data_IF_116239562003
#
_entry.id   IF_116239562003
#
_cell.length_a   1.000
_cell.length_b   1.000
_cell.length_c   1.000
_cell.angle_alpha   90.00
_cell.angle_beta   90.00
_cell.angle_gamma   90.00
#
_symmetry.space_group_name_H-M   'P 1'
#
loop_
_entity.id
_entity.type
_entity.pdbx_description
1 polymer ?
#
# COMPACT_ATOMS: atom_id res chain seq x y z
N UNK A 1 11.68 18.60 -25.34
CA UNK A 1 10.63 18.96 -24.83
C UNK A 1 9.52 17.88 -24.53
N UNK A 2 9.58 18.09 -22.37
CA UNK A 2 9.13 17.20 -21.76
C UNK A 2 7.52 16.93 -22.39
N UNK A 3 6.68 16.24 -22.48
CA UNK A 3 5.64 15.57 -22.70
C UNK A 3 5.13 15.82 -21.16
N UNK A 4 4.19 17.06 -21.30
CA UNK A 4 3.19 16.74 -19.69
C UNK A 4 2.39 16.28 -19.97
N UNK A 5 2.32 15.34 -19.34
CA UNK A 5 0.65 13.91 -18.99
C UNK A 5 0.18 15.17 -18.47
N UNK A 6 -1.00 14.78 -19.08
CA UNK A 6 -2.20 15.73 -18.80
C UNK A 6 -2.41 15.40 -17.31
N UNK A 7 -2.32 15.33 -16.17
CA UNK A 7 -2.76 14.96 -15.25
C UNK A 7 -4.42 15.05 -14.93
N UNK A 8 -5.33 14.47 -15.50
CA UNK A 8 -6.76 14.65 -15.43
C UNK A 8 -6.66 14.17 -13.48
N UNK A 9 -7.04 15.44 -12.63
CA UNK A 9 -6.91 15.73 -11.35
C UNK A 9 -8.17 14.41 -10.69
N UNK A 10 -7.83 13.76 -10.05
CA UNK A 10 -9.02 12.81 -9.96
C UNK A 10 -9.91 13.77 -8.93
N UNK A 11 -10.98 13.67 -9.36
CA UNK A 11 -11.84 14.46 -8.42
C UNK A 11 -12.63 13.60 -7.68
N UNK A 12 -11.81 13.44 -6.44
CA UNK A 12 -12.24 12.95 -4.95
C UNK A 12 -12.32 11.50 -4.60
N UNK A 13 -11.67 11.01 -3.98
CA UNK A 13 -11.69 10.15 -3.32
C UNK A 13 -12.83 9.18 -3.01
N UNK A 14 -12.49 7.32 -2.92
CA UNK A 14 -13.64 6.62 -2.38
C UNK A 14 -12.99 6.14 -1.25
N UNK A 15 -14.15 6.76 -0.09
CA UNK A 15 -13.84 6.88 1.34
C UNK A 15 -15.05 5.84 2.05
N UNK A 16 -14.64 4.97 3.18
CA UNK A 16 -15.32 4.34 4.25
C UNK A 16 -15.74 5.17 5.19
N UNK A 17 -16.76 5.38 6.19
CA UNK A 17 -17.25 5.85 7.26
C UNK A 17 -17.69 4.89 8.29
N UNK A 18 -16.38 4.81 9.22
CA UNK A 18 -16.80 3.82 10.33
C UNK A 18 -17.25 4.52 11.81
N UNK A 19 -17.97 4.92 11.83
CA UNK A 19 -18.69 5.90 12.92
C UNK A 19 -20.38 5.21 13.44
N UNK A 20 -20.48 5.17 14.30
CA UNK A 20 -21.76 4.55 15.29
C UNK A 20 -22.78 5.61 15.38
N UNK A 21 -22.27 6.95 15.78
CA UNK A 21 -22.92 8.06 15.92
C UNK A 21 -23.60 8.29 14.36
N UNK A 22 -24.92 7.98 14.03
CA UNK A 22 -25.58 8.53 12.73
C UNK A 22 -25.59 10.07 12.62
N UNK A 23 -25.95 10.75 13.46
CA UNK A 23 -25.41 12.32 13.32
C UNK A 23 -24.37 12.93 12.69
N UNK A 24 -22.98 12.02 13.42
CA UNK A 24 -21.81 12.11 13.05
C UNK A 24 -21.70 12.13 11.53
N UNK A 25 -21.63 10.58 11.63
CA UNK A 25 -21.33 9.90 10.15
C UNK A 25 -22.27 10.70 9.11
N UNK A 26 -23.15 11.26 9.09
CA UNK A 26 -23.68 11.80 8.59
C UNK A 26 -23.55 13.37 7.92
N UNK A 27 -23.04 14.01 8.78
CA UNK A 27 -22.63 14.72 8.78
C UNK A 27 -21.18 15.10 7.75
N UNK A 28 -20.50 14.08 8.31
CA UNK A 28 -19.03 13.93 7.73
C UNK A 28 -19.14 13.47 6.24
N UNK A 29 -20.13 12.55 5.89
CA UNK A 29 -20.88 12.21 4.43
C UNK A 29 -20.78 13.47 3.67
N UNK A 30 -22.35 14.06 3.93
CA UNK A 30 -22.64 15.52 3.33
C UNK A 30 -21.77 16.33 2.92
N UNK A 31 -20.72 16.49 3.64
CA UNK A 31 -20.01 17.45 4.09
C UNK A 31 -18.47 16.93 2.54
N UNK A 32 -17.99 15.95 2.80
CA UNK A 32 -17.21 15.51 2.08
C UNK A 32 -17.96 14.78 0.80
N UNK A 33 -18.52 14.23 0.50
CA UNK A 33 -19.88 14.66 -0.95
C UNK A 33 -19.66 16.43 -1.57
N UNK A 34 -20.05 16.87 -1.09
CA UNK A 34 -19.98 18.33 -1.09
C UNK A 34 -18.74 19.01 -1.86
N UNK A 35 -17.62 18.08 -1.40
CA UNK A 35 -16.00 18.41 -1.74
C UNK A 35 -15.97 17.26 -3.21
N UNK A 36 -16.50 16.72 -3.36
CA UNK A 36 -16.41 15.89 -4.74
C UNK A 36 -15.94 14.66 -4.36
N UNK A 37 -15.79 14.06 -3.18
CA UNK A 37 -15.95 12.66 -2.54
C UNK A 37 -16.67 11.81 -2.79
N UNK A 38 -16.20 10.56 -2.82
CA UNK A 38 -17.45 9.20 -3.37
C UNK A 38 -17.50 8.72 -1.93
N UNK A 39 -18.52 8.86 -0.83
CA UNK A 39 -18.98 7.88 0.38
C UNK A 39 -19.23 6.67 -0.18
N UNK A 40 -18.26 5.48 0.39
CA UNK A 40 -18.78 4.58 -0.57
C UNK A 40 -19.68 3.11 0.27
N UNK A 41 -19.88 4.03 1.34
CA UNK A 41 -20.54 2.81 2.74
C UNK A 41 -19.90 3.90 4.12
N UNK A 42 -21.12 3.52 4.56
CA UNK A 42 -21.05 4.24 6.30
C UNK A 42 -21.19 2.63 7.35
N UNK A 43 -20.34 2.50 8.17
CA UNK A 43 -20.23 1.31 9.08
C UNK A 43 -20.59 1.53 10.20
N UNK A 44 -21.32 0.94 11.11
CA UNK A 44 -21.66 1.24 13.13
C UNK A 44 -20.51 0.12 13.67
N UNK A 45 -20.16 -1.21 13.06
CA UNK A 45 -19.40 -2.20 13.56
C UNK A 45 -18.54 -2.62 13.17
N UNK A 46 -17.83 -3.40 13.42
CA UNK A 46 -16.45 -4.16 13.01
C UNK A 46 -16.40 -5.02 11.66
N UNK A 47 -17.36 -5.79 11.97
CA UNK A 47 -18.40 -7.01 11.13
C UNK A 47 -18.71 -5.80 9.54
N UNK A 48 -19.38 -4.46 9.69
CA UNK A 48 -19.41 -3.89 8.42
C UNK A 48 -18.94 -3.31 8.07
N UNK A 49 -17.80 -2.90 8.77
CA UNK A 49 -16.73 -2.24 8.11
C UNK A 49 -15.91 -3.27 7.44
N UNK A 50 -15.45 -4.53 8.22
CA UNK A 50 -14.51 -5.35 7.33
C UNK A 50 -15.83 -5.92 5.81
N UNK A 51 -16.70 -6.12 5.87
CA UNK A 51 -17.71 -6.21 4.70
C UNK A 51 -17.55 -5.28 3.77
N UNK A 52 -18.17 -3.74 4.08
CA UNK A 52 -18.44 -2.99 3.32
C UNK A 52 -16.83 -2.90 2.72
N UNK A 53 -15.55 -2.72 3.38
CA UNK A 53 -14.05 -2.66 2.87
C UNK A 53 -14.11 -3.78 1.66
N UNK A 54 -14.58 -4.82 1.86
CA UNK A 54 -14.11 -6.51 0.99
C UNK A 54 -14.79 -5.81 -0.02
N UNK A 55 -15.80 -5.28 -0.48
CA UNK A 55 -17.15 -5.31 -1.53
C UNK A 55 -16.63 -3.94 -2.14
N UNK A 56 -16.07 -2.83 -1.51
CA UNK A 56 -15.79 -1.30 -1.82
C UNK A 56 -14.90 -0.91 -2.05
N UNK A 57 -13.62 -2.00 -1.55
CA UNK A 57 -12.33 -1.24 -1.97
C UNK A 57 -11.94 0.51 -1.40
N UNK A 58 -12.67 0.93 -0.35
CA UNK A 58 -12.51 2.01 -0.35
C UNK A 58 -10.39 2.58 -0.24
N UNK A 59 -10.05 3.69 -0.90
CA UNK A 59 -8.99 4.56 -0.50
C UNK A 59 -8.36 5.04 1.11
N UNK A 60 -9.54 5.26 1.24
CA UNK A 60 -9.63 6.18 2.73
C UNK A 60 -10.86 5.32 3.80
N UNK A 61 -10.06 5.10 4.63
CA UNK A 61 -11.12 4.84 5.77
C UNK A 61 -11.07 5.73 6.84
N UNK A 62 -12.25 6.65 7.38
CA UNK A 62 -12.73 7.58 8.56
C UNK A 62 -13.25 6.37 9.21
N UNK A 63 -12.42 6.35 10.67
CA UNK A 63 -12.24 5.24 11.99
C UNK A 63 -12.61 5.88 13.59
N UNK A 64 -14.11 5.89 13.94
CA UNK A 64 -13.90 6.04 14.71
C UNK A 64 -12.93 4.70 15.89
N UNK A 65 -12.59 5.44 16.90
CA UNK A 65 -11.97 4.47 18.06
C UNK A 65 -12.79 3.83 18.60
N UNK A 66 -13.78 4.54 19.60
CA UNK A 66 -14.78 3.83 19.98
C UNK A 66 -15.91 3.34 19.27
N UNK A 67 -16.23 2.35 19.16
CA UNK A 67 -17.57 1.72 18.44
C UNK A 67 -18.63 1.33 19.58
N UNK A 68 -19.66 1.12 19.67
CA UNK A 68 -20.64 0.25 19.88
C UNK A 68 -20.36 -1.29 19.82
N UNK A 69 -20.04 -1.95 20.64
CA UNK A 69 -19.68 -3.48 20.50
C UNK A 69 -18.70 -3.87 21.33
N UNK A 70 -18.12 -5.07 21.22
CA UNK A 70 -16.96 -5.71 21.55
C UNK A 70 -15.60 -5.78 21.08
N UNK A 71 -15.63 -4.64 19.71
CA UNK A 71 -14.59 -4.85 18.95
C UNK A 71 -14.46 -3.09 18.77
N UNK A 72 -12.89 -2.79 19.03
CA UNK A 72 -13.26 -1.07 18.50
C UNK A 72 -12.85 -0.74 16.92
N UNK A 73 -12.50 0.50 16.93
CA UNK A 73 -11.63 0.70 15.53
C UNK A 73 -10.37 0.60 15.72
N UNK A 74 -9.81 0.22 16.84
CA UNK A 74 -8.39 -0.30 16.84
C UNK A 74 -8.15 -1.45 15.88
N UNK A 75 -9.27 -2.39 16.14
CA UNK A 75 -9.23 -3.71 15.88
C UNK A 75 -9.83 -3.93 14.02
N UNK A 76 -10.62 -2.67 13.70
CA UNK A 76 -10.32 -2.45 12.27
C UNK A 76 -9.01 -1.98 11.67
N UNK A 77 -8.03 -0.94 12.11
CA UNK A 77 -7.38 -0.68 11.81
C UNK A 77 -5.83 -2.01 12.03
N UNK A 78 -6.09 -2.55 12.40
CA UNK A 78 -5.47 -3.99 13.02
C UNK A 78 -5.78 -5.00 11.35
N UNK A 79 -6.98 -5.08 11.54
CA UNK A 79 -7.37 -5.82 10.31
C UNK A 79 -6.90 -5.12 8.69
N UNK A 80 -7.13 -3.80 8.54
CA UNK A 80 -6.64 -3.50 8.13
C UNK A 80 -5.31 -3.81 7.28
N UNK A 81 -4.16 -3.28 8.13
CA UNK A 81 -2.65 -3.10 8.36
C UNK A 81 -2.99 -4.94 7.95
N UNK A 82 -3.44 -5.99 8.06
CA UNK A 82 -3.31 -7.15 7.66
C UNK A 82 -2.89 -7.23 6.00
N UNK A 83 -3.95 -6.39 5.07
CA UNK A 83 -4.14 -6.28 3.87
C UNK A 83 -2.50 -6.48 2.90
N UNK A 84 -2.87 -7.39 1.55
CA UNK A 84 -1.23 -6.72 1.00
C UNK A 84 -1.14 -5.66 0.51
N UNK A 85 -2.67 -4.42 0.48
CA UNK A 85 -2.38 -3.11 -0.43
C UNK A 85 -3.80 -2.59 0.90
N UNK A 86 -3.10 -1.85 2.12
CA UNK A 86 -4.10 -1.54 2.82
C UNK A 86 -3.79 -0.03 2.65
N UNK A 87 -5.65 0.29 2.68
CA UNK A 87 -6.46 1.92 2.49
C UNK A 87 -5.25 2.78 3.34
N UNK A 88 -5.38 3.76 3.33
CA UNK A 88 -5.20 5.06 4.06
C UNK A 88 -6.10 5.21 5.42
N UNK A 89 -6.16 5.38 6.39
CA UNK A 89 -7.11 5.33 7.58
C UNK A 89 -6.50 6.41 8.60
N UNK A 90 -7.79 8.02 9.06
CA UNK A 90 -7.78 8.59 9.85
C UNK A 90 -8.45 7.86 11.49
N UNK A 91 -8.08 8.34 12.47
CA UNK A 91 -8.94 8.19 13.31
C UNK A 91 -9.71 9.10 13.86
N UNK A 92 -11.01 9.25 13.90
CA UNK A 92 -12.11 10.20 14.68
C UNK A 92 -11.66 10.25 16.24
N UNK A 93 -11.80 10.66 17.17
CA UNK A 93 -11.36 10.73 18.63
C UNK A 93 -12.06 11.78 19.46
N UNK A 94 -13.00 11.27 20.62
CA UNK A 94 -13.61 12.54 21.20
C UNK A 94 -12.24 12.90 22.41
N UNK A 95 -11.72 11.88 23.30
CA UNK A 95 -10.74 12.21 23.90
C UNK A 95 -10.23 10.24 24.19
N UNK A 96 -9.07 10.93 23.76
CA UNK A 96 -8.35 9.34 24.20
C UNK A 96 -7.70 9.22 25.53
N UNK A 97 -7.66 8.53 26.43
CA UNK A 97 -6.72 8.22 27.28
C UNK A 97 -5.65 7.86 26.83
N UNK A 98 -4.31 7.64 27.73
CA UNK A 98 -3.19 7.48 27.61
C UNK A 98 -2.72 6.00 26.84
N UNK A 99 -3.49 5.22 27.21
CA UNK A 99 -3.22 3.44 26.94
C UNK A 99 -4.15 3.15 25.51
N UNK A 100 -5.11 3.91 25.46
CA UNK A 100 -6.09 3.65 23.96
C UNK A 100 -5.23 4.65 23.11
N UNK A 101 -3.91 5.62 23.92
CA UNK A 101 -3.55 6.30 22.03
C UNK A 101 -2.08 6.15 22.16
N UNK A 102 -1.53 4.81 22.95
CA UNK A 102 -0.88 4.13 22.84
C UNK A 102 -0.98 2.87 21.66
N UNK A 103 -2.25 2.23 22.05
CA UNK A 103 -2.56 1.57 21.00
C UNK A 103 -2.88 1.81 19.50
N UNK A 104 -3.24 2.60 19.57
CA UNK A 104 -4.09 3.31 18.39
C UNK A 104 -2.49 3.81 17.39
N UNK A 105 -1.44 4.12 18.08
CA UNK A 105 -0.50 4.82 17.49
C UNK A 105 0.52 3.38 16.36
N UNK A 106 0.00 2.14 17.43
CA UNK A 106 0.89 0.90 17.02
C UNK A 106 -0.01 0.34 15.23
N UNK A 107 -0.90 1.15 15.11
CA UNK A 107 -1.24 1.00 13.98
C UNK A 107 -1.06 1.43 12.91
N UNK A 108 -0.11 2.54 13.05
CA UNK A 108 0.19 3.52 12.40
C UNK A 108 -1.08 4.35 11.09
N UNK A 109 -1.90 4.99 12.29
CA UNK A 109 -2.52 5.98 11.23
C UNK A 109 -2.07 7.11 10.38
N UNK A 110 -2.52 7.54 9.26
CA UNK A 110 -1.88 8.71 8.85
C UNK A 110 -2.84 10.21 9.49
N UNK A 111 -3.45 9.93 10.64
CA UNK A 111 -3.81 11.03 11.80
C UNK A 111 -5.04 10.48 12.35
N UNK A 112 -5.03 12.10 13.27
CA UNK A 112 -6.17 11.57 14.12
C UNK A 112 -6.95 12.94 13.85
N UNK A 113 -8.38 12.92 14.47
CA UNK A 113 -9.11 13.94 14.65
C UNK A 113 -9.74 14.20 15.24
N UNK A 114 -10.09 14.94 16.31
CA UNK A 114 -10.80 14.90 17.62
C UNK A 114 -11.95 15.70 17.23
N UNK A 115 -12.57 15.11 17.91
CA UNK A 115 -14.45 15.56 17.99
C UNK A 115 -14.76 16.27 18.79
N UNK A 116 -16.04 17.50 18.46
CA UNK A 116 -16.17 18.13 17.36
C UNK A 116 -15.52 18.32 16.24
N UNK A 117 -15.97 17.32 15.28
CA UNK A 117 -15.01 17.29 14.16
C UNK A 117 -15.40 18.43 13.24
N UNK A 118 -14.11 19.49 13.41
CA UNK A 118 -14.16 20.26 12.38
C UNK A 118 -13.54 20.14 10.62
N UNK A 119 -14.28 20.51 9.95
CA UNK A 119 -15.55 20.21 8.28
C UNK A 119 -14.01 20.54 7.42
N UNK A 120 -13.27 21.62 7.88
CA UNK A 120 -12.54 22.50 7.55
C UNK A 120 -10.78 21.28 7.89
N UNK A 121 -10.57 21.38 8.67
CA UNK A 121 -9.28 20.05 9.29
C UNK A 121 -9.85 19.02 8.71
N UNK A 122 -10.98 18.49 8.83
CA UNK A 122 -11.31 16.88 8.20
C UNK A 122 -10.67 17.00 6.42
N UNK A 123 -11.32 18.22 5.76
CA UNK A 123 -10.67 18.40 4.35
C UNK A 123 -9.30 18.23 3.80
N UNK A 124 -8.31 19.26 4.74
CA UNK A 124 -6.88 19.58 4.63
C UNK A 124 -6.42 18.44 4.72
N UNK A 125 -7.01 17.41 5.92
CA UNK A 125 -6.16 16.77 6.58
C UNK A 125 -6.22 15.19 5.35
N UNK A 126 -7.27 15.16 4.83
CA UNK A 126 -7.75 14.51 3.74
C UNK A 126 -7.02 14.88 2.73
N UNK A 127 -6.95 15.34 1.89
CA UNK A 127 -6.53 16.01 1.03
C UNK A 127 -4.58 16.03 0.88
N UNK A 128 -4.22 16.54 2.32
CA UNK A 128 -2.51 16.36 2.65
C UNK A 128 -2.23 14.40 2.28
N UNK A 129 -3.18 14.02 3.40
CA UNK A 129 -2.93 12.72 3.68
C UNK A 129 -2.85 11.64 2.43
N UNK A 130 -3.89 12.03 1.31
CA UNK A 130 -3.70 10.91 0.22
C UNK A 130 -3.11 11.81 -0.85
N UNK A 131 -2.48 13.26 -0.78
CA UNK A 131 -1.45 13.60 -1.95
C UNK A 131 -0.14 13.33 -1.34
N UNK A 132 0.35 12.75 -0.36
CA UNK A 132 1.41 12.51 0.65
C UNK A 132 1.61 10.75 0.05
N UNK A 133 0.43 9.84 0.31
CA UNK A 133 0.11 8.44 -0.31
C UNK A 133 0.60 8.33 -2.00
N UNK A 134 -0.52 9.14 -2.67
CA UNK A 134 0.24 9.31 -4.03
C UNK A 134 1.57 9.45 -4.34
N UNK A 135 2.08 10.61 -3.88
CA UNK A 135 3.84 10.71 -4.14
C UNK A 135 4.89 9.95 -3.95
N UNK A 136 4.32 9.12 -2.49
CA UNK A 136 4.93 7.85 -1.94
C UNK A 136 5.10 6.56 -3.01
N UNK A 137 3.71 6.05 -3.42
CA UNK A 137 3.69 5.24 -4.50
C UNK A 137 4.18 5.85 -6.15
N UNK A 138 4.16 7.04 -6.17
CA UNK A 138 4.84 7.49 -7.68
C UNK A 138 6.66 7.27 -7.43
N UNK A 139 6.83 7.40 -5.90
CA UNK A 139 8.39 7.32 -5.92
C UNK A 139 8.52 5.86 -6.12
N UNK A 140 8.04 5.21 -5.01
CA UNK A 140 8.05 3.90 -4.94
C UNK A 140 7.72 2.81 -5.83
N UNK A 141 6.90 3.42 -7.15
CA UNK A 141 6.89 2.98 -8.54
C UNK A 141 8.09 3.12 -9.53
N UNK A 142 8.31 1.67 -10.52
CA UNK A 142 9.23 1.90 -11.74
C UNK A 142 8.34 1.59 -13.28
N UNK A 143 8.69 2.26 -13.85
CA UNK A 143 7.73 1.89 -15.19
C UNK A 143 8.85 1.13 -16.69
N UNK A 144 7.76 -0.03 -16.44
CA UNK A 144 8.31 -0.84 -17.37
C UNK A 144 7.90 -0.83 -18.53
N UNK A 145 8.48 -0.73 -19.64
CA UNK A 145 8.15 -0.88 -21.47
C UNK A 145 8.00 -2.33 -21.48
N UNK A 146 6.87 -2.75 -22.09
CA UNK A 146 7.05 -4.47 -22.83
C UNK A 146 7.36 -3.95 -24.33
N UNK A 147 7.74 -2.65 -24.57
CA UNK A 147 7.12 -2.85 -26.43
C UNK A 147 5.66 -2.30 -26.81
N UNK A 148 4.91 -2.33 -26.34
CA UNK A 148 3.56 -2.15 -26.88
C UNK A 148 2.87 -0.97 -25.60
N UNK A 149 3.17 -1.47 -24.29
CA UNK A 149 2.41 -0.59 -23.36
C UNK A 149 3.79 0.09 -22.26
N UNK A 150 3.41 0.90 -21.56
CA UNK A 150 4.04 1.35 -20.54
C UNK A 150 3.48 1.12 -19.20
N UNK A 151 4.32 0.01 -18.39
CA UNK A 151 3.02 -0.48 -16.78
C UNK A 151 4.28 0.20 -16.21
N UNK A 152 3.53 0.71 -15.20
CA UNK A 152 3.73 1.31 -13.66
C UNK A 152 3.48 0.24 -12.81
N UNK A 153 4.97 0.22 -12.28
CA UNK A 153 4.66 -1.13 -11.26
C UNK A 153 5.12 -1.17 -9.95
N UNK A 154 4.50 -0.76 -8.69
CA UNK A 154 4.97 -0.93 -7.27
C UNK A 154 6.25 -1.21 -7.44
N UNK A 155 7.51 -0.87 -6.71
CA UNK A 155 8.85 -1.68 -6.48
C UNK A 155 8.45 -2.84 -5.98
N UNK A 156 7.72 -2.68 -4.82
CA UNK A 156 7.27 -3.44 -3.23
C UNK A 156 6.29 -4.88 -4.17
N UNK A 157 5.79 -4.32 -5.57
CA UNK A 157 5.08 -5.48 -6.16
C UNK A 157 6.46 -6.63 -7.29
N UNK A 158 7.15 -6.26 -6.89
CA UNK A 158 8.16 -7.17 -7.74
C UNK A 158 8.67 -8.10 -6.75
N UNK A 159 8.59 -9.55 -6.76
CA UNK A 159 9.05 -10.49 -6.39
C UNK A 159 10.76 -10.72 -6.91
N UNK A 160 11.21 -11.04 -7.99
CA UNK A 160 12.34 -11.30 -8.55
C UNK A 160 12.35 -10.77 -10.12
N UNK A 161 13.53 -10.89 -10.49
CA UNK A 161 13.34 -10.83 -12.19
C UNK A 161 14.56 -11.85 -12.39
N UNK A 162 14.30 -12.61 -13.29
CA UNK A 162 14.72 -14.00 -14.51
C UNK A 162 15.12 -13.21 -15.46
N UNK A 163 16.26 -13.56 -15.83
CA UNK A 163 17.32 -13.39 -17.50
C UNK A 163 16.72 -14.44 -17.83
N UNK A 164 16.25 -14.52 -19.31
CA UNK A 164 15.82 -15.22 -20.52
C UNK A 164 16.54 -14.72 -21.85
N UNK A 165 17.30 -15.76 -21.98
CA UNK A 165 17.85 -14.94 -23.81
C UNK A 165 18.04 -13.03 -23.43
N UNK A 166 17.66 -12.67 -24.76
CA UNK A 166 17.30 -11.14 -24.45
C UNK A 166 15.99 -10.69 -23.97
N UNK A 167 15.32 -11.46 -22.89
CA UNK A 167 14.45 -10.95 -22.29
C UNK A 167 14.90 -11.52 -20.91
N UNK A 168 14.05 -10.10 -20.27
CA UNK A 168 14.03 -10.48 -18.76
C UNK A 168 12.31 -10.69 -18.08
N UNK A 169 12.34 -11.37 -17.47
CA UNK A 169 10.74 -11.88 -17.06
C UNK A 169 10.51 -11.18 -15.68
N UNK A 170 10.00 -9.95 -15.71
CA UNK A 170 9.23 -9.46 -13.54
C UNK A 170 8.46 -10.11 -13.33
N UNK A 171 8.91 -11.05 -12.61
CA UNK A 171 7.65 -11.86 -11.40
C UNK A 171 7.28 -10.52 -10.15
N UNK A 172 5.60 -10.58 -10.44
CA UNK A 172 4.74 -9.79 -9.63
C UNK A 172 4.21 -10.44 -8.69
N UNK A 173 3.50 -9.74 -7.26
CA UNK A 173 3.23 -10.25 -6.54
C UNK A 173 1.02 -10.13 -7.83
N UNK A 174 -0.11 -11.32 -7.27
CA UNK A 174 -0.83 -11.39 -7.87
C UNK A 174 -1.04 -10.77 -9.33
N UNK A 175 -0.25 -11.08 -10.09
CA UNK A 175 -0.25 -10.22 -11.47
C UNK A 175 0.63 -11.53 -11.92
N UNK A 176 0.02 -11.56 -13.37
CA UNK A 176 0.87 -11.98 -14.52
C UNK A 176 2.56 -11.33 -14.40
N UNK A 177 3.54 -12.00 -15.05
CA UNK A 177 4.77 -11.89 -15.04
C UNK A 177 5.09 -11.22 -16.36
N UNK A 178 5.57 -9.58 -16.08
CA UNK A 178 5.96 -8.86 -17.98
C UNK A 178 6.87 -9.16 -18.07
N UNK A 179 6.93 -9.44 -19.56
CA UNK A 179 8.15 -9.95 -20.49
C UNK A 179 8.60 -8.64 -21.37
N UNK A 180 10.05 -7.92 -20.78
CA UNK A 180 10.79 -6.58 -20.91
C UNK A 180 11.86 -7.08 -22.06
N UNK A 181 12.40 -6.60 -22.98
CA UNK A 181 13.47 -6.64 -23.67
C UNK A 181 14.52 -5.86 -23.39
N UNK A 182 15.25 -6.23 -22.73
CA UNK A 182 16.31 -5.82 -21.82
C UNK A 182 16.91 -6.38 -20.95
N UNK A 183 18.32 -5.72 -20.59
CA UNK A 183 19.12 -7.03 -19.50
C UNK A 183 18.84 -6.55 -18.39
N UNK A 184 19.48 -8.16 -17.76
CA UNK A 184 18.84 -8.09 -16.43
C UNK A 184 19.71 -7.13 -15.24
N UNK A 185 20.73 -6.47 -15.66
CA UNK A 185 21.90 -5.33 -15.25
C UNK A 185 21.13 -3.99 -15.28
N UNK A 186 20.99 -3.60 -16.44
CA UNK A 186 19.94 -2.33 -16.99
C UNK A 186 18.54 -1.93 -16.02
N UNK A 187 18.55 -3.00 -15.97
CA UNK A 187 17.04 -3.00 -15.21
C UNK A 187 17.01 -3.27 -13.45
N UNK A 188 18.03 -4.32 -13.13
CA UNK A 188 18.93 -3.48 -11.78
C UNK A 188 19.32 -2.09 -11.21
N UNK A 189 19.63 -1.39 -12.65
CA UNK A 189 20.43 -0.34 -12.09
C UNK A 189 19.47 0.78 -11.89
N UNK A 190 17.90 0.46 -12.38
CA UNK A 190 16.79 1.40 -12.12
C UNK A 190 15.94 1.11 -10.59
N UNK A 191 16.41 -0.23 -10.24
CA UNK A 191 15.61 -0.29 -8.77
C UNK A 191 16.47 0.01 -7.39
N UNK A 192 16.26 -0.03 -6.64
CA UNK A 192 16.85 0.46 -5.31
C UNK A 192 17.35 -0.69 -4.85
N UNK A 193 18.96 -0.59 -4.52
CA UNK A 193 19.90 -1.35 -4.45
C UNK A 193 19.67 -1.94 -3.34
N UNK A 194 18.99 -1.00 -2.08
CA UNK A 194 18.99 -1.76 -0.75
C UNK A 194 17.55 -2.67 -0.89
N UNK A 195 16.71 -2.55 -1.88
CA UNK A 195 16.20 -4.07 -1.55
C UNK A 195 16.45 -4.86 -2.95
N UNK A 196 16.74 -4.99 -3.83
CA UNK A 196 17.16 -5.81 -4.69
C UNK A 196 18.71 -6.13 -4.75
N UNK A 197 18.73 -7.53 -4.59
CA UNK A 197 20.03 -7.69 -4.51
C UNK A 197 20.23 -9.16 -6.07
N UNK A 198 21.00 -8.90 -7.01
CA UNK A 198 21.50 -10.15 -7.86
C UNK A 198 22.15 -11.35 -7.15
N UNK A 199 21.41 -12.76 -7.09
CA UNK A 199 22.24 -13.87 -6.38
C UNK A 199 22.92 -14.88 -7.54
N UNK A 200 22.52 -14.68 -9.09
CA UNK A 200 22.64 -15.09 -10.07
C UNK A 200 22.77 -14.57 -11.16
N UNK A 201 24.01 -15.03 -12.28
CA UNK A 201 23.47 -14.76 -13.36
C UNK A 201 22.35 -14.26 -13.92
N UNK A 202 21.81 -14.59 -13.99
CA UNK A 202 20.12 -14.33 -14.36
C UNK A 202 18.93 -14.59 -13.11
N UNK A 203 19.31 -14.28 -11.89
CA UNK A 203 18.24 -13.64 -10.99
C UNK A 203 18.97 -12.32 -10.11
N UNK A 204 18.01 -11.68 -10.08
CA UNK A 204 17.61 -10.61 -9.22
C UNK A 204 16.71 -11.06 -8.00
N UNK A 205 16.53 -10.57 -6.89
CA UNK A 205 15.45 -11.04 -5.82
C UNK A 205 15.35 -10.04 -5.28
N UNK A 206 14.11 -9.18 -4.86
CA UNK A 206 13.65 -8.64 -3.55
C UNK A 206 13.90 -8.96 -2.24
N UNK A 207 14.72 -8.61 -1.78
CA UNK A 207 14.91 -9.18 -0.28
C UNK A 207 13.99 -9.52 0.31
N UNK A 208 12.91 -8.21 0.22
CA UNK A 208 11.22 -7.96 1.21
C UNK A 208 10.78 -9.65 0.94
N UNK A 209 10.79 -10.36 -0.20
CA UNK A 209 9.66 -11.11 -0.63
C UNK A 209 10.82 -12.40 -0.18
N UNK A 210 11.67 -12.31 0.10
CA UNK A 210 12.46 -14.08 0.91
C UNK A 210 11.85 -14.59 2.02
N UNK A 211 11.47 -15.71 1.95
CA UNK A 211 10.70 -16.35 2.95
C UNK A 211 11.71 -17.29 3.61
N UNK A 212 12.47 -18.20 2.81
CA UNK A 212 13.36 -18.78 3.70
C UNK A 212 15.29 -18.94 2.95
N UNK A 213 16.14 -19.01 3.33
CA UNK A 213 17.35 -19.04 2.80
C UNK A 213 18.04 -20.25 3.15
N UNK A 214 18.46 -20.82 2.08
CA UNK A 214 19.70 -22.03 2.07
C UNK A 214 21.26 -21.64 1.90
N UNK A 215 22.03 -22.70 2.15
CA UNK A 215 23.41 -21.93 1.41
C UNK A 215 23.67 -21.51 -0.23
N UNK A 216 22.49 -22.45 -0.98
CA UNK A 216 22.74 -22.68 -2.33
C UNK A 216 21.61 -21.89 -3.09
N UNK A 217 20.75 -21.50 -2.27
CA UNK A 217 19.82 -21.18 -3.04
C UNK A 217 18.19 -20.30 -1.58
N UNK A 218 17.71 -18.96 -2.20
CA UNK A 218 16.74 -18.67 -1.34
C UNK A 218 15.21 -19.15 -2.10
N UNK A 219 14.43 -19.01 -1.09
CA UNK A 219 12.92 -19.03 -1.73
C UNK A 219 12.26 -17.85 -1.76
N UNK A 220 11.40 -17.50 -2.55
CA UNK A 220 10.20 -16.93 -2.93
C UNK A 220 8.72 -17.97 -3.05
N UNK A 221 8.27 -17.57 -2.06
CA UNK A 221 7.12 -18.41 -2.04
C UNK A 221 7.39 -19.87 -2.35
N UNK A 222 6.92 -20.13 -3.65
CA UNK A 222 7.15 -21.82 -3.79
C UNK A 222 8.53 -22.23 -4.98
N UNK A 223 9.12 -20.95 -5.50
CA UNK A 223 10.04 -21.24 -5.99
C UNK A 223 11.45 -20.64 -5.46
N UNK A 224 11.74 -21.57 -5.71
CA UNK A 224 13.66 -21.86 -5.78
C UNK A 224 14.52 -21.17 -6.22
N UNK A 225 15.58 -20.13 -6.13
CA UNK A 225 16.15 -19.26 -6.86
C UNK A 225 17.57 -19.48 -6.27
N UNK A 226 18.15 -19.85 -7.36
CA UNK A 226 19.75 -20.25 -7.14
C UNK A 226 20.43 -18.64 -6.59
N UNK A 227 21.36 -19.29 -5.64
CA UNK A 227 22.67 -18.07 -5.41
C UNK A 227 24.20 -19.07 -5.82
N UNK A 228 24.58 -18.04 -6.88
CA UNK A 228 25.98 -18.55 -7.37
C UNK A 228 26.92 -18.26 -5.88
N UNK A 229 28.02 -19.13 -6.41
CA UNK A 229 29.39 -19.19 -5.15
C UNK A 229 29.55 -18.06 -4.98
N UNK A 230 30.26 -16.75 -5.94
CA UNK A 230 30.75 -16.18 -6.05
C UNK A 230 29.70 -14.41 -5.79
N UNK A 231 28.50 -14.88 -5.35
CA UNK A 231 27.90 -13.99 -5.02
C UNK A 231 27.04 -14.38 -3.32
N UNK A 232 27.29 -15.11 -2.50
CA UNK A 232 26.57 -15.89 -1.37
C UNK A 232 26.64 -15.21 -0.21
N UNK A 233 28.14 -15.30 -0.32
CA UNK A 233 28.68 -14.34 1.05
C UNK A 233 28.26 -12.40 1.34
N UNK A 234 28.06 -12.46 0.05
CA UNK A 234 27.24 -10.68 0.06
C UNK A 234 25.66 -10.55 0.23
N UNK A 235 24.65 -11.84 -0.54
CA UNK A 235 23.81 -12.12 -0.24
C UNK A 235 23.35 -12.24 0.84
N UNK A 236 24.29 -12.92 1.94
CA UNK A 236 23.90 -13.66 3.15
C UNK A 236 24.08 -12.89 4.24
N UNK A 237 24.84 -11.73 4.25
CA UNK A 237 24.96 -10.32 4.80
C UNK A 237 23.54 -9.45 4.96
N UNK A 238 22.83 -9.23 3.77
CA UNK A 238 21.76 -8.61 3.54
C UNK A 238 20.49 -9.92 4.07
N UNK A 239 20.48 -10.59 4.79
CA UNK A 239 19.44 -11.46 5.28
C UNK A 239 19.86 -11.66 6.49
#
# INVERSE_FOLDING_TARGET
MTAKVDRQQKTGFRILIVEDEFIIADSIERNLRRRGHHIVGKAISYEEAVELYAQQRPELVLIDIRLSGTRTGIDIANYLNQLHEPPVFLYLTSQLDTETLEMAKVTLPAGYLSKPIQMNTLHSTIEVTMHNRLTEREVNSITLPDGRSNHVVPIGDIRYLQADHVYVHVHLVDRPSLVLRTSLSDLLNELPQEQFVQTHRSFVVNLQHITSYKRKCLHIDQQQIPVSRSRRDAVLQLL
#
